data_IF_025350271011
#
_entry.id   IF_025350271011
#
_cell.length_a   1.000
_cell.length_b   1.000
_cell.length_c   1.000
_cell.angle_alpha   90.00
_cell.angle_beta   90.00
_cell.angle_gamma   90.00
#
_symmetry.space_group_name_H-M   'P 1'
#
loop_
_entity.id
_entity.type
_entity.pdbx_description
1 polymer ?
#
# COMPACT_ATOMS: atom_id res chain seq x y z
N UNK A 1 -5.28 39.85 11.63
CA UNK A 1 -6.04 38.05 11.98
C UNK A 1 -5.17 37.45 11.71
N UNK A 2 -3.34 36.39 11.95
CA UNK A 2 -3.02 35.93 11.61
C UNK A 2 -3.92 34.34 12.35
N UNK A 3 -4.77 33.92 11.41
CA UNK A 3 -5.09 32.89 11.82
C UNK A 3 -4.35 31.80 11.73
N UNK A 4 -4.13 30.69 12.62
CA UNK A 4 -2.96 30.12 12.85
C UNK A 4 -2.77 29.00 12.26
N UNK A 5 -1.74 28.80 11.25
CA UNK A 5 -1.03 27.24 11.03
C UNK A 5 -1.53 26.60 12.14
N UNK A 6 -2.06 25.57 12.14
CA UNK A 6 -1.82 24.30 13.00
C UNK A 6 -0.89 24.05 12.31
N UNK A 7 0.43 23.82 13.43
CA UNK A 7 1.85 23.16 12.86
C UNK A 7 0.84 21.62 12.98
N UNK A 8 0.95 20.39 12.26
CA UNK A 8 0.68 19.34 12.10
C UNK A 8 1.74 19.07 13.76
N UNK A 9 0.59 18.19 14.53
CA UNK A 9 1.65 17.51 15.77
C UNK A 9 2.18 16.99 15.46
N UNK A 10 3.68 16.50 16.28
CA UNK A 10 4.89 15.78 15.49
C UNK A 10 4.45 14.42 15.32
N UNK A 11 3.11 13.81 16.14
CA UNK A 11 2.58 12.13 16.17
C UNK A 11 2.40 12.41 14.85
N UNK A 12 2.56 12.94 13.69
CA UNK A 12 1.17 12.89 12.78
C UNK A 12 1.83 13.20 11.44
N UNK A 13 3.38 13.47 11.07
CA UNK A 13 4.57 13.63 10.15
C UNK A 13 4.36 13.18 9.25
N UNK A 14 3.94 13.31 7.81
CA UNK A 14 3.95 12.04 6.77
C UNK A 14 5.03 11.14 6.57
N UNK A 15 6.34 12.01 7.20
CA UNK A 15 7.77 11.18 7.13
C UNK A 15 7.86 10.03 7.92
N UNK A 16 6.90 9.53 8.77
CA UNK A 16 6.99 8.57 9.86
C UNK A 16 6.29 7.18 8.45
N UNK A 17 6.68 7.52 7.17
CA UNK A 17 5.83 6.96 6.01
C UNK A 17 7.38 6.73 5.43
N UNK A 18 8.24 5.72 5.84
CA UNK A 18 9.74 5.72 5.01
C UNK A 18 9.52 5.73 3.40
N UNK A 19 8.55 5.75 2.65
CA UNK A 19 8.48 6.34 1.30
C UNK A 19 8.95 7.61 1.23
N UNK A 20 8.23 8.16 1.93
CA UNK A 20 8.26 9.75 2.12
C UNK A 20 8.68 10.69 2.88
N UNK A 21 9.90 9.49 4.35
CA UNK A 21 10.83 9.83 4.52
C UNK A 21 12.02 10.04 3.42
N UNK A 22 12.32 8.84 2.50
CA UNK A 22 13.43 8.88 1.68
C UNK A 22 13.54 9.85 0.75
N UNK A 23 12.43 10.60 0.32
CA UNK A 23 12.01 11.30 -0.69
C UNK A 23 13.01 12.59 -0.72
N UNK A 24 13.86 13.28 -1.76
CA UNK A 24 14.39 14.48 -2.18
C UNK A 24 13.48 15.28 -1.59
N UNK A 25 13.77 16.16 -1.43
CA UNK A 25 13.35 17.15 -0.31
C UNK A 25 12.29 18.31 -1.86
N UNK A 26 12.96 18.64 -2.93
CA UNK A 26 12.03 18.83 -3.87
C UNK A 26 10.55 18.74 -4.50
N UNK A 27 11.36 17.16 -4.55
CA UNK A 27 9.83 16.14 -4.94
C UNK A 27 8.41 15.71 -3.34
N UNK A 28 9.96 15.62 -2.36
CA UNK A 28 8.79 15.74 -1.31
C UNK A 28 7.77 17.21 -1.41
N UNK A 29 8.37 18.19 -1.55
CA UNK A 29 7.73 19.76 -1.28
C UNK A 29 6.52 19.85 -2.80
N UNK A 30 7.00 19.42 -3.52
CA UNK A 30 5.63 19.52 -4.78
C UNK A 30 4.38 18.03 -3.97
N UNK A 31 4.32 16.92 -3.55
CA UNK A 31 3.66 16.41 -3.21
C UNK A 31 2.93 16.60 -1.82
N UNK A 32 3.79 17.49 -0.89
CA UNK A 32 3.04 17.54 0.30
C UNK A 32 2.01 18.19 0.57
N UNK A 33 1.71 19.48 -0.48
CA UNK A 33 0.57 20.28 -0.42
C UNK A 33 -0.74 19.62 -0.86
N UNK A 34 -0.63 17.87 -1.30
CA UNK A 34 -1.70 17.18 -1.79
C UNK A 34 -1.42 15.88 -0.82
N UNK A 35 -1.42 15.92 -0.08
CA UNK A 35 -1.15 15.09 0.82
C UNK A 35 -2.37 15.44 1.74
N UNK A 36 -3.44 14.61 1.77
CA UNK A 36 -4.18 14.32 3.25
C UNK A 36 -4.08 13.76 4.22
N UNK A 37 -4.19 13.71 5.90
CA UNK A 37 -4.02 12.83 6.46
C UNK A 37 -5.72 12.62 6.80
N UNK A 38 -5.69 10.64 6.47
CA UNK A 38 -6.69 10.05 7.45
C UNK A 38 -6.58 8.88 7.73
N UNK A 39 -7.95 8.74 8.65
CA UNK A 39 -7.61 7.66 9.78
C UNK A 39 -7.85 6.50 9.31
N UNK A 40 -8.11 5.35 9.70
CA UNK A 40 -7.68 3.88 9.15
C UNK A 40 -8.10 3.23 10.30
N UNK A 41 -9.54 3.02 10.48
CA UNK A 41 -10.19 1.80 11.21
C UNK A 41 -10.28 0.45 10.58
N UNK A 42 -10.10 -0.20 11.74
CA UNK A 42 -9.61 -1.50 11.57
C UNK A 42 -11.03 -2.24 10.71
N UNK A 43 -10.54 -3.04 9.28
CA UNK A 43 -11.86 -3.49 8.86
C UNK A 43 -12.25 -2.86 7.62
N UNK A 44 -11.59 -1.64 7.84
CA UNK A 44 -12.11 -0.84 6.67
C UNK A 44 -11.39 -1.08 5.46
N UNK A 45 -12.68 -1.42 3.74
CA UNK A 45 -12.26 -1.88 3.11
C UNK A 45 -11.75 -0.63 1.92
N UNK A 46 -10.36 -0.39 1.27
CA UNK A 46 -9.48 0.30 0.90
C UNK A 46 -10.07 0.27 -0.66
N UNK A 47 -9.96 -0.79 -1.10
CA UNK A 47 -10.29 -1.08 -2.30
C UNK A 47 -10.74 -2.50 -2.59
N UNK A 48 -11.72 -2.93 -3.34
CA UNK A 48 -11.88 -4.26 -3.95
C UNK A 48 -11.34 -4.74 -4.74
N UNK A 49 -10.90 -6.06 -5.20
CA UNK A 49 -10.81 -6.67 -6.40
C UNK A 49 -11.52 -6.10 -7.62
N UNK A 50 -10.50 -5.75 -8.49
CA UNK A 50 -11.29 -4.97 -10.29
C UNK A 50 -11.73 -3.65 -9.70
N UNK A 51 -11.70 -2.66 -8.82
CA UNK A 51 -12.13 -1.12 -8.46
C UNK A 51 -10.85 -0.58 -8.83
N UNK A 52 -11.19 0.59 -9.74
CA UNK A 52 -10.23 1.99 -9.64
C UNK A 52 -10.15 2.40 -8.91
N UNK A 53 -8.44 2.46 -8.75
CA UNK A 53 -8.18 3.47 -7.65
C UNK A 53 -7.90 4.91 -8.13
N UNK A 54 -8.77 5.89 -7.00
CA UNK A 54 -8.83 6.88 -6.44
C UNK A 54 -7.59 7.34 -6.13
N UNK A 55 -7.11 6.97 -5.14
CA UNK A 55 -5.84 7.60 -4.36
C UNK A 55 -4.35 6.79 -4.09
N UNK A 56 -3.47 7.00 -3.45
CA UNK A 56 -2.30 6.20 -3.30
C UNK A 56 -2.33 6.58 -1.61
N UNK A 57 -2.24 5.81 -0.92
CA UNK A 57 -1.95 5.55 0.42
C UNK A 57 -0.54 5.26 1.06
N UNK A 58 -0.27 6.43 2.13
CA UNK A 58 1.11 6.30 2.45
C UNK A 58 0.58 5.83 4.00
N UNK A 59 0.87 4.43 4.49
CA UNK A 59 0.34 3.81 5.91
C UNK A 59 1.31 4.69 6.91
N UNK A 60 0.66 5.24 8.15
CA UNK A 60 2.00 5.49 9.39
C UNK A 60 1.37 4.41 10.46
N UNK A 61 1.33 4.51 11.48
CA UNK A 61 1.20 3.71 12.49
C UNK A 61 -0.12 2.46 11.94
N UNK A 62 -0.84 2.13 11.12
CA UNK A 62 -1.47 1.29 10.40
C UNK A 62 -1.22 0.27 9.86
N UNK A 63 -1.47 -1.34 9.79
CA UNK A 63 -1.21 -2.29 8.66
C UNK A 63 -2.49 -2.39 7.84
N UNK A 64 -1.94 -2.68 6.38
CA UNK A 64 -2.94 -2.81 5.29
C UNK A 64 -2.47 -4.38 4.64
N UNK A 65 -3.73 -5.07 5.34
CA UNK A 65 -3.70 -6.60 3.85
C UNK A 65 -4.09 -6.62 2.47
N UNK A 66 -3.44 -7.32 1.81
CA UNK A 66 -3.56 -7.38 0.72
C UNK A 66 -3.73 -8.93 0.06
N UNK A 67 -5.60 -8.80 0.21
CA UNK A 67 -6.01 -9.99 0.15
C UNK A 67 -6.25 -10.92 -1.30
N UNK A 68 -5.88 -12.02 -1.81
CA UNK A 68 -6.39 -12.28 -3.14
C UNK A 68 -7.63 -12.82 -2.90
N UNK A 69 -9.12 -12.95 -3.29
CA UNK A 69 -10.55 -13.44 -3.10
C UNK A 69 -10.89 -14.50 -4.27
N UNK A 70 -10.93 -15.52 -4.22
CA UNK A 70 -10.86 -16.42 -5.14
C UNK A 70 -12.62 -16.58 -5.13
N UNK A 71 -12.95 -17.56 -6.48
CA UNK A 71 -13.81 -17.73 -7.45
C UNK A 71 -15.32 -18.19 -6.03
N UNK A 72 -14.31 -18.95 -5.32
CA UNK A 72 -15.65 -19.59 -4.03
C UNK A 72 -16.03 -18.42 -2.68
N UNK A 73 -15.34 -16.97 -2.95
CA UNK A 73 -15.68 -16.59 -1.83
C UNK A 73 -14.19 -16.30 -0.88
N UNK A 74 -13.49 -17.15 -0.91
CA UNK A 74 -12.49 -17.16 -0.26
C UNK A 74 -11.35 -16.25 0.40
N UNK A 75 -10.72 -15.67 0.94
CA UNK A 75 -9.84 -15.34 0.65
C UNK A 75 -8.08 -15.68 1.37
N UNK A 76 -7.21 -15.36 0.56
CA UNK A 76 -5.80 -15.53 1.24
C UNK A 76 -5.30 -14.26 1.65
N UNK A 77 -4.02 -13.83 1.96
CA UNK A 77 -3.55 -12.86 2.74
C UNK A 77 -2.17 -12.91 1.79
N UNK A 78 -1.85 -12.05 0.85
CA UNK A 78 -0.83 -12.09 -0.08
C UNK A 78 0.29 -11.21 0.31
N UNK A 79 0.09 -9.99 0.75
CA UNK A 79 1.05 -9.66 0.97
C UNK A 79 0.58 -8.43 2.68
N UNK A 80 1.38 -7.72 3.32
CA UNK A 80 1.05 -6.85 4.10
C UNK A 80 1.79 -5.54 3.76
N UNK A 81 1.04 -4.44 4.26
CA UNK A 81 1.76 -3.04 3.79
C UNK A 81 1.77 -2.32 5.15
N UNK A 82 2.48 -2.09 5.58
CA UNK A 82 2.61 -0.45 6.71
C UNK A 82 3.43 0.59 6.57
N UNK A 83 4.23 1.27 7.21
CA UNK A 83 4.86 2.55 7.35
C UNK A 83 5.99 2.71 6.36
N UNK A 84 7.00 1.22 6.06
CA UNK A 84 7.69 0.69 5.00
C UNK A 84 7.19 1.15 3.55
N UNK A 85 6.00 1.29 3.38
CA UNK A 85 5.44 0.78 2.16
C UNK A 85 4.26 2.54 1.61
N UNK A 86 3.38 1.63 0.36
CA UNK A 86 2.63 1.93 -0.16
C UNK A 86 1.16 1.17 -0.82
N UNK A 87 0.05 1.61 -0.71
CA UNK A 87 -1.02 1.09 -1.83
C UNK A 87 -0.85 1.62 -2.84
N UNK A 88 -1.12 1.26 -3.78
CA UNK A 88 -1.75 1.43 -5.31
C UNK A 88 -0.35 0.84 -6.31
N UNK A 89 0.56 0.24 -6.22
CA UNK A 89 1.18 -0.32 -6.95
C UNK A 89 1.13 -0.17 -8.32
N UNK A 90 -0.32 -0.65 -8.65
CA UNK A 90 -0.83 -1.06 -9.64
C UNK A 90 -0.89 0.01 -10.95
N UNK A 91 -1.17 1.01 -10.12
CA UNK A 91 -1.16 2.90 -10.96
C UNK A 91 0.50 2.57 -11.75
N UNK A 92 1.72 2.44 -11.02
CA UNK A 92 2.90 2.60 -11.48
C UNK A 92 3.04 1.34 -12.40
N UNK A 93 2.46 0.30 -12.36
CA UNK A 93 2.49 -0.63 -13.73
C UNK A 93 1.64 -0.53 -14.85
N UNK A 94 0.76 0.93 -15.09
CA UNK A 94 0.37 1.09 -15.90
C UNK A 94 -1.10 0.08 -15.88
N UNK A 95 -1.39 -0.08 -14.79
CA UNK A 95 -2.70 -0.69 -14.69
C UNK A 95 -3.76 0.48 -13.68
N UNK A 96 -5.15 0.31 -13.81
CA UNK A 96 -5.93 1.09 -13.77
C UNK A 96 -6.89 0.44 -12.83
N UNK A 97 -7.17 -0.45 -12.21
CA UNK A 97 -7.43 -1.40 -11.15
C UNK A 97 -6.46 -2.39 -10.25
N UNK A 98 -7.01 -2.93 -9.58
CA UNK A 98 -5.88 -3.97 -8.37
C UNK A 98 -6.38 -4.79 -8.43
N UNK A 99 -5.44 -6.00 -9.04
CA UNK A 99 -5.99 -7.27 -8.61
C UNK A 99 -6.46 -8.54 -7.58
N UNK A 100 -6.28 -7.57 -6.27
CA UNK A 100 -6.43 -7.73 -4.84
C UNK A 100 -7.61 -6.69 -4.26
N UNK A 101 -7.80 -7.20 -2.81
CA UNK A 101 -8.72 -6.22 -1.95
C UNK A 101 -7.36 -6.31 -0.97
N UNK A 102 -7.87 -4.46 -0.42
CA UNK A 102 -6.97 -4.04 0.47
C UNK A 102 -7.89 -4.20 1.77
N UNK A 103 -7.73 -4.14 2.94
CA UNK A 103 -8.59 -4.40 4.03
C UNK A 103 -7.19 -3.67 5.44
N UNK A 104 -7.82 -3.10 6.10
CA UNK A 104 -7.04 -2.45 7.19
C UNK A 104 -7.03 -4.10 8.18
N UNK A 105 -5.64 -3.91 8.97
CA UNK A 105 -5.44 -5.07 9.73
C UNK A 105 -5.18 -4.83 10.94
N UNK A 106 -4.67 -3.89 10.72
CA UNK A 106 -4.58 -2.94 12.08
C UNK A 106 -4.80 -1.48 12.19
N UNK A 107 -5.54 -0.40 13.22
CA UNK A 107 -5.90 0.41 13.13
C UNK A 107 -5.03 1.36 13.18
N UNK A 108 -4.58 3.16 12.67
CA UNK A 108 -3.95 4.40 13.12
C UNK A 108 -4.49 5.08 12.06
N UNK A 109 -3.25 5.26 11.18
CA UNK A 109 -3.26 6.50 10.04
C UNK A 109 -2.75 5.92 8.81
N UNK A 110 -3.19 6.87 8.05
CA UNK A 110 -2.23 7.15 6.98
C UNK A 110 -2.46 8.33 5.79
N UNK A 111 -1.42 8.77 5.11
CA UNK A 111 -1.48 9.62 4.14
C UNK A 111 -1.80 9.21 2.89
N UNK A 112 -3.04 9.90 2.24
CA UNK A 112 -2.81 9.81 0.71
C UNK A 112 -2.72 11.03 -0.14
N UNK A 113 -3.00 11.07 -1.17
CA UNK A 113 -3.09 11.45 -2.59
C UNK A 113 -3.44 11.10 -3.35
N UNK A 114 -4.16 11.64 -4.13
CA UNK A 114 -5.13 11.52 -5.43
C UNK A 114 -4.22 11.09 -7.08
N UNK A 115 -4.10 10.03 -7.43
CA UNK A 115 -3.59 9.10 -8.17
C UNK A 115 -3.23 9.79 -9.21
N UNK A 116 -3.88 11.24 -9.60
CA UNK A 116 -3.30 11.70 -10.81
C UNK A 116 -2.36 13.25 -10.53
N UNK A 117 -2.52 13.67 -9.43
CA UNK A 117 -0.90 14.20 -8.53
C UNK A 117 0.17 13.26 -8.66
N UNK A 118 -0.24 12.32 -8.04
CA UNK A 118 1.10 11.58 -7.60
C UNK A 118 1.52 10.66 -9.05
N UNK A 119 1.07 10.58 -9.99
CA UNK A 119 1.43 9.85 -11.54
C UNK A 119 2.12 11.21 -12.40
N UNK A 120 1.81 12.90 -11.85
CA UNK A 120 2.20 13.75 -12.19
C UNK A 120 4.25 13.53 -12.07
N UNK A 121 4.01 13.28 -10.77
CA UNK A 121 5.56 13.37 -10.14
C UNK A 121 6.00 12.15 -10.31
N UNK A 122 5.51 11.07 -10.84
CA UNK A 122 6.10 9.40 -11.11
C UNK A 122 6.91 10.25 -12.35
N UNK A 123 5.91 10.45 -13.16
CA UNK A 123 5.92 10.73 -14.54
C UNK A 123 7.57 11.27 -14.82
N UNK A 124 7.47 12.34 -14.09
CA UNK A 124 9.21 13.25 -14.32
C UNK A 124 10.24 12.69 -13.87
N UNK A 125 10.24 10.75 -13.83
CA UNK A 125 11.38 10.51 -13.85
C UNK A 125 12.62 10.79 -12.75
N UNK A 126 12.24 10.81 -11.93
CA UNK A 126 12.94 11.48 -10.31
C UNK A 126 13.02 9.99 -9.65
N UNK A 127 14.23 10.40 -8.63
CA UNK A 127 14.29 9.70 -7.64
C UNK A 127 13.38 8.89 -6.76
N UNK A 128 11.99 9.23 -6.83
CA UNK A 128 10.48 9.10 -6.57
C UNK A 128 10.33 7.48 -7.73
N UNK A 129 10.32 7.26 -9.01
CA UNK A 129 10.17 6.66 -9.67
C UNK A 129 11.29 5.17 -9.55
N UNK A 130 12.64 5.45 -8.96
CA UNK A 130 13.40 4.26 -8.68
C UNK A 130 12.69 3.70 -7.20
N UNK A 131 12.53 4.07 -6.15
CA UNK A 131 12.24 4.13 -4.77
C UNK A 131 10.89 3.62 -5.21
N UNK A 132 10.11 3.99 -6.06
CA UNK A 132 8.85 2.52 -6.21
C UNK A 132 8.88 1.48 -6.94
N UNK A 133 9.84 2.19 -7.46
CA UNK A 133 10.38 0.53 -8.41
C UNK A 133 11.00 -0.69 -7.67
N UNK A 134 11.79 -0.17 -6.68
CA UNK A 134 12.54 -0.73 -5.76
C UNK A 134 11.35 -1.19 -4.60
N UNK A 135 10.52 -0.58 -3.97
CA UNK A 135 9.55 -1.18 -3.40
C UNK A 135 8.62 -2.37 -3.85
N UNK A 136 8.22 -1.77 -5.24
CA UNK A 136 7.23 -2.54 -6.14
C UNK A 136 7.71 -4.89 -6.11
N UNK A 137 9.32 -4.32 -6.34
CA UNK A 137 10.06 -5.89 -6.26
C UNK A 137 10.02 -6.15 -5.17
N UNK A 138 10.22 -5.55 -4.13
CA UNK A 138 10.25 -6.44 -2.59
C UNK A 138 8.50 -6.65 -2.21
N UNK A 139 7.64 -6.17 -2.97
CA UNK A 139 6.55 -6.67 -2.88
C UNK A 139 5.65 -7.69 -3.43
N UNK A 140 6.48 -7.48 -4.57
CA UNK A 140 6.37 -8.35 -5.79
C UNK A 140 7.21 -10.25 -4.60
N UNK A 141 8.25 -9.99 -4.55
CA UNK A 141 9.04 -10.72 -3.47
C UNK A 141 8.19 -11.71 -2.42
N UNK A 142 7.68 -10.42 -2.19
CA UNK A 142 7.22 -11.01 -0.56
C UNK A 142 5.81 -11.84 -1.02
N UNK A 143 4.76 -11.39 -1.90
CA UNK A 143 3.86 -12.23 -2.56
C UNK A 143 3.97 -13.19 -3.35
N UNK A 144 5.24 -13.69 -3.87
CA UNK A 144 5.75 -14.74 -4.51
C UNK A 144 6.19 -15.52 -2.85
N UNK A 145 7.18 -15.43 -2.27
CA UNK A 145 7.03 -16.44 -1.49
C UNK A 145 5.97 -16.66 -0.67
N UNK A 146 4.85 -15.79 0.02
CA UNK A 146 3.78 -16.33 0.42
C UNK A 146 2.85 -17.48 -0.38
N UNK A 147 2.80 -17.36 -1.86
CA UNK A 147 2.68 -18.62 -2.62
C UNK A 147 3.13 -19.54 -2.53
N UNK A 148 4.20 -19.80 -2.60
CA UNK A 148 5.29 -20.93 -2.57
C UNK A 148 4.77 -21.32 -1.08
N UNK A 149 4.67 -20.53 0.26
CA UNK A 149 4.64 -21.16 1.38
C UNK A 149 3.20 -22.24 1.30
N UNK A 150 1.66 -21.52 0.80
CA UNK A 150 0.79 -21.75 0.41
C UNK A 150 0.64 -23.16 -0.68
N UNK A 151 1.58 -22.97 -1.49
CA UNK A 151 1.64 -24.18 -2.41
C UNK A 151 2.44 -25.46 -1.67
N UNK A 152 3.04 -25.39 -0.56
CA UNK A 152 4.11 -26.64 0.24
C UNK A 152 2.87 -27.22 1.33
N UNK A 153 2.06 -26.15 1.64
CA UNK A 153 1.27 -26.49 3.21
C UNK A 153 0.13 -27.18 1.90
N UNK A 154 -0.67 -27.05 1.07
CA UNK A 154 -1.23 -27.79 0.27
C UNK A 154 -0.77 -29.22 0.07
N UNK A 155 0.38 -29.28 -0.46
CA UNK A 155 1.18 -30.17 -1.08
C UNK A 155 1.43 -31.25 0.20
N UNK A 156 1.88 -31.14 1.44
CA UNK A 156 1.61 -31.43 2.49
C UNK A 156 0.38 -32.10 2.89
N UNK A 157 -0.58 -31.44 3.17
CA UNK A 157 -1.78 -31.79 3.45
C UNK A 157 -2.68 -33.02 2.77
N UNK A 158 -2.56 -32.85 1.29
CA UNK A 158 -2.95 -34.03 0.62
C UNK A 158 -2.34 -35.11 0.78
N UNK A 159 -0.94 -34.97 0.92
CA UNK A 159 -0.13 -36.20 0.97
C UNK A 159 -0.41 -37.36 2.46
N UNK A 160 -0.97 -36.08 3.19
CA UNK A 160 -1.51 -36.52 4.73
C UNK A 160 -2.85 -37.77 4.54
N UNK A 161 -3.67 -36.49 4.05
CA UNK A 161 -4.99 -37.09 3.77
C UNK A 161 -4.71 -38.85 2.27
N UNK A 162 -3.76 -38.54 1.57
CA UNK A 162 -3.86 -40.33 0.83
C UNK A 162 -3.15 -41.35 1.88
N UNK A 163 -2.76 -41.11 2.98
CA UNK A 163 -2.52 -42.43 3.86
C UNK A 163 -3.15 -43.02 4.70
N UNK A 164 -4.73 -42.94 4.35
CA UNK A 164 -5.83 -44.33 4.68
C UNK A 164 -5.64 -45.63 4.25
#
# INVERSE_FOLDING_TARGET
>A
RIEGLIMPDDHHSPKQNHLLKSMPSEEYGRIFPHLELVEMPLGEVLYESGEKLHYVHFPMGCIISLLYVMENGASAEIAVVGFEGAIGIALFMGGQTMPNRAVVQSAGYSYRIRQNLFMQEFNRHGALLHKLLNYTQALITQMAQKRYAIAIIRLISNSAAGCC
#
